data_IF_315740380591
#
_entry.id   IF_315740380591
#
_cell.length_a   1.000
_cell.length_b   1.000
_cell.length_c   1.000
_cell.angle_alpha   90.00
_cell.angle_beta   90.00
_cell.angle_gamma   90.00
#
_symmetry.space_group_name_H-M   'P 1'
#
loop_
_entity.id
_entity.type
_entity.pdbx_description
1 polymer ?
#
# COMPACT_ATOMS: atom_id res chain seq x y z
N UNK A 1 58.70 4.73 23.27
CA UNK A 1 58.06 3.22 22.55
C UNK A 1 56.74 4.33 21.93
N UNK A 2 56.63 3.46 20.63
CA UNK A 2 55.43 4.34 19.76
C UNK A 2 54.62 3.41 19.82
N UNK A 3 53.30 3.56 18.53
CA UNK A 3 52.47 2.67 17.83
C UNK A 3 50.79 2.90 18.56
N UNK A 4 50.05 2.90 17.71
CA UNK A 4 49.85 3.14 16.29
C UNK A 4 48.64 3.48 16.30
N UNK A 5 47.83 4.15 15.44
CA UNK A 5 46.74 4.02 14.82
C UNK A 5 46.90 3.42 13.37
N UNK A 6 45.73 2.68 13.31
CA UNK A 6 45.61 2.19 12.31
C UNK A 6 43.97 1.39 11.98
N UNK A 7 42.93 2.11 11.25
CA UNK A 7 42.88 2.22 9.95
C UNK A 7 42.32 0.28 9.23
N UNK A 8 41.05 -0.18 9.35
CA UNK A 8 40.72 -0.97 8.36
C UNK A 8 39.62 -0.26 7.46
N UNK A 9 40.70 -0.27 6.52
CA UNK A 9 40.42 0.25 4.72
C UNK A 9 39.08 -0.70 4.52
N UNK A 10 38.38 0.01 3.69
CA UNK A 10 37.36 -0.45 2.79
C UNK A 10 38.11 -1.20 1.76
N UNK A 11 37.73 -2.29 1.40
CA UNK A 11 38.53 -3.35 0.18
C UNK A 11 37.32 -3.42 -0.81
N UNK A 12 37.22 -2.14 -1.21
CA UNK A 12 37.24 -2.31 -2.80
C UNK A 12 37.95 -2.19 -3.84
N UNK A 13 38.59 -3.17 -4.59
CA UNK A 13 39.36 -2.95 -5.44
C UNK A 13 38.98 -2.10 -6.35
N UNK A 14 39.77 -0.72 -6.99
CA UNK A 14 39.17 0.17 -7.49
C UNK A 14 39.91 0.48 -9.14
N UNK A 15 39.39 -0.91 -9.32
CA UNK A 15 39.79 -1.85 -10.73
C UNK A 15 38.80 -1.63 -11.91
N UNK A 16 37.35 -1.17 -11.95
CA UNK A 16 36.04 -1.27 -12.53
C UNK A 16 35.54 0.07 -13.06
N UNK A 17 36.07 1.02 -12.78
CA UNK A 17 35.61 2.52 -13.47
C UNK A 17 37.12 3.16 -13.85
N UNK A 18 37.66 2.00 -15.05
CA UNK A 18 38.60 3.23 -15.97
C UNK A 18 37.95 2.56 -17.36
N UNK A 19 37.27 3.15 -17.83
CA UNK A 19 36.78 3.08 -19.46
C UNK A 19 36.97 4.53 -20.03
N UNK A 20 38.37 4.75 -20.53
CA UNK A 20 38.71 5.28 -21.54
C UNK A 20 38.02 5.99 -22.57
N UNK A 21 37.93 7.24 -22.36
CA UNK A 21 37.26 8.63 -23.74
C UNK A 21 37.78 8.12 -25.20
N UNK A 22 36.96 7.23 -26.03
CA UNK A 22 37.37 7.45 -27.11
C UNK A 22 36.39 8.49 -27.76
N UNK A 23 36.54 10.14 -28.75
CA UNK A 23 36.32 11.04 -29.46
C UNK A 23 35.94 10.40 -30.78
N UNK A 24 35.05 10.89 -31.77
CA UNK A 24 34.98 11.42 -33.37
C UNK A 24 34.57 12.69 -33.22
N UNK A 25 34.86 13.39 -33.75
CA UNK A 25 34.68 15.29 -33.99
C UNK A 25 33.22 15.08 -35.30
N UNK A 26 32.22 16.09 -35.19
CA UNK A 26 32.09 17.13 -36.45
C UNK A 26 31.36 18.33 -35.54
N UNK A 27 31.26 19.08 -36.62
CA UNK A 27 31.27 20.95 -36.13
C UNK A 27 31.37 21.83 -35.21
N UNK A 28 32.28 22.15 -34.71
CA UNK A 28 33.33 23.36 -34.92
C UNK A 28 32.91 24.44 -35.81
N UNK A 29 32.07 25.60 -36.21
CA UNK A 29 32.16 26.43 -37.43
C UNK A 29 30.13 26.98 -37.62
N UNK A 30 30.36 27.45 -35.97
CA UNK A 30 29.04 28.48 -36.39
C UNK A 30 28.83 29.62 -35.69
N UNK A 31 29.96 29.95 -34.97
CA UNK A 31 29.95 31.11 -33.71
C UNK A 31 31.55 32.09 -33.78
N UNK A 32 31.41 32.67 -34.84
CA UNK A 32 32.44 33.80 -34.97
C UNK A 32 31.58 34.67 -36.07
N UNK A 33 31.15 35.10 -35.97
CA UNK A 33 29.64 36.46 -36.22
C UNK A 33 28.97 37.08 -35.08
N UNK A 34 29.49 37.93 -34.93
CA UNK A 34 28.28 39.50 -34.07
C UNK A 34 29.20 38.91 -32.53
N UNK A 35 30.16 39.66 -32.58
CA UNK A 35 31.03 40.54 -31.97
C UNK A 35 31.51 41.80 -32.32
N UNK A 36 30.45 43.12 -32.54
CA UNK A 36 31.07 44.23 -32.92
C UNK A 36 30.18 45.60 -33.10
N UNK A 37 29.25 46.19 -32.12
CA UNK A 37 29.55 47.96 -31.44
C UNK A 37 28.25 47.59 -31.13
N UNK A 38 28.68 49.44 -29.98
CA UNK A 38 27.81 49.83 -29.32
C UNK A 38 27.13 51.06 -30.14
N UNK A 39 26.00 51.34 -29.43
CA UNK A 39 24.73 52.35 -29.27
C UNK A 39 23.85 52.50 -30.45
N UNK A 40 22.37 52.27 -29.73
CA UNK A 40 21.96 53.07 -30.12
C UNK A 40 20.73 53.12 -29.23
N UNK A 41 20.67 54.19 -28.61
CA UNK A 41 18.90 54.77 -28.33
C UNK A 41 18.03 53.93 -27.35
N UNK A 42 17.78 54.52 -25.92
CA UNK A 42 16.60 54.89 -26.08
C UNK A 42 15.87 55.78 -26.08
N UNK A 43 14.41 55.79 -26.82
CA UNK A 43 13.94 56.55 -25.25
C UNK A 43 12.58 56.01 -24.80
N UNK A 44 12.48 56.60 -23.69
CA UNK A 44 11.16 56.30 -22.59
C UNK A 44 9.66 56.27 -22.73
N UNK A 45 8.64 55.14 -22.58
CA UNK A 45 7.33 55.85 -22.55
C UNK A 45 6.34 55.50 -21.72
N UNK A 46 5.81 56.11 -20.99
CA UNK A 46 4.88 55.62 -19.80
C UNK A 46 4.20 54.68 -19.93
N UNK A 47 3.86 53.67 -18.76
CA UNK A 47 2.61 53.53 -18.68
C UNK A 47 2.28 52.19 -18.47
N UNK A 48 1.97 51.35 -17.31
CA UNK A 48 1.21 50.34 -16.37
C UNK A 48 1.74 49.97 -15.57
N UNK A 49 0.59 50.89 -14.65
CA UNK A 49 -0.09 49.62 -13.64
C UNK A 49 0.41 48.90 -12.34
N UNK A 50 0.39 50.09 -10.96
CA UNK A 50 1.01 48.96 -9.78
C UNK A 50 -0.29 48.22 -9.78
N UNK A 51 -0.12 46.68 -10.39
CA UNK A 51 -0.26 45.68 -8.98
C UNK A 51 0.22 45.44 -7.82
N UNK A 52 0.32 45.93 -6.54
CA UNK A 52 0.93 44.91 -5.73
C UNK A 52 0.81 43.42 -5.75
N UNK A 53 1.60 42.66 -6.36
CA UNK A 53 1.41 40.70 -6.07
C UNK A 53 1.36 40.96 -4.52
N UNK A 54 0.35 40.22 -3.87
CA UNK A 54 0.19 40.17 -2.72
C UNK A 54 0.65 38.48 -2.68
N UNK A 55 1.90 38.20 -3.28
CA UNK A 55 2.25 36.97 -2.70
C UNK A 55 2.13 36.78 -1.27
N UNK A 56 1.36 36.05 -1.10
CA UNK A 56 1.21 34.93 -0.26
C UNK A 56 1.99 33.78 0.10
N UNK A 57 2.75 33.95 0.95
CA UNK A 57 3.90 33.06 1.04
C UNK A 57 3.78 31.28 0.72
N UNK A 58 4.16 30.62 -0.15
CA UNK A 58 3.75 28.90 -0.31
C UNK A 58 3.82 28.50 1.16
N UNK A 59 3.08 28.05 1.27
CA UNK A 59 2.80 26.83 2.53
C UNK A 59 4.40 26.22 2.27
N UNK A 60 5.39 26.65 3.29
CA UNK A 60 6.99 26.21 3.35
C UNK A 60 6.84 24.54 3.21
N UNK A 61 7.85 24.25 2.29
CA UNK A 61 8.15 23.15 1.85
C UNK A 61 7.77 21.95 2.72
N UNK A 62 6.87 21.04 2.66
CA UNK A 62 7.32 20.85 4.41
C UNK A 62 8.40 19.26 4.15
N UNK A 63 9.28 19.83 5.55
CA UNK A 63 10.52 18.96 5.72
C UNK A 63 10.66 17.69 5.35
N UNK A 64 11.32 17.36 4.27
CA UNK A 64 12.22 16.35 3.09
C UNK A 64 12.23 15.10 4.59
N UNK A 65 11.42 14.59 4.66
CA UNK A 65 11.19 13.35 5.72
C UNK A 65 12.52 12.19 5.28
N UNK A 66 13.62 12.41 5.91
CA UNK A 66 14.65 11.00 5.16
C UNK A 66 14.28 10.05 5.24
N UNK A 67 14.59 9.15 3.99
CA UNK A 67 13.82 8.03 3.84
C UNK A 67 14.27 6.52 5.00
N UNK A 68 13.65 6.01 5.17
CA UNK A 68 13.97 4.87 6.62
C UNK A 68 14.49 5.15 7.71
N UNK A 69 14.14 6.87 7.96
CA UNK A 69 14.27 7.75 9.41
C UNK A 69 12.95 7.33 10.21
N UNK A 70 12.64 7.45 11.79
CA UNK A 70 11.71 6.91 12.37
C UNK A 70 10.31 7.67 11.84
N UNK A 71 10.81 8.63 11.50
CA UNK A 71 9.41 9.59 10.97
C UNK A 71 8.95 9.28 9.77
N UNK A 72 9.51 8.42 8.74
CA UNK A 72 9.33 7.95 7.73
C UNK A 72 8.27 6.69 7.52
N UNK A 73 8.87 5.68 9.38
CA UNK A 73 8.36 4.46 9.35
C UNK A 73 6.67 4.95 10.43
N UNK A 74 6.95 6.44 11.08
CA UNK A 74 5.91 7.06 11.37
C UNK A 74 4.61 7.18 10.43
N UNK A 75 5.87 7.84 9.60
CA UNK A 75 4.38 8.28 7.81
C UNK A 75 3.91 7.30 7.03
N UNK A 76 4.57 5.57 7.46
CA UNK A 76 3.86 4.60 6.29
C UNK A 76 3.10 3.97 7.19
N UNK A 77 3.38 4.59 8.90
CA UNK A 77 1.85 3.74 9.60
C UNK A 77 0.91 4.45 9.47
N UNK A 78 1.28 6.23 10.08
CA UNK A 78 -0.14 6.70 9.77
C UNK A 78 -0.71 6.80 8.62
N UNK A 79 -0.21 6.82 7.09
CA UNK A 79 -0.85 6.47 5.77
C UNK A 79 -1.46 5.09 6.11
N UNK A 80 -0.66 4.12 6.69
CA UNK A 80 -1.30 2.67 6.81
C UNK A 80 -2.54 2.82 7.26
N UNK A 81 -2.99 3.55 8.31
CA UNK A 81 -3.99 3.46 9.03
C UNK A 81 -4.71 4.30 8.44
N UNK A 82 -4.98 5.46 7.71
CA UNK A 82 -6.12 6.31 7.00
C UNK A 82 -6.21 5.37 5.85
N UNK A 83 -5.09 4.83 5.05
CA UNK A 83 -5.83 3.82 4.09
C UNK A 83 -6.69 2.68 4.39
N UNK A 84 -6.25 1.50 4.93
CA UNK A 84 -6.90 0.51 5.05
C UNK A 84 -8.32 0.94 6.28
N UNK A 85 -8.02 1.69 7.13
CA UNK A 85 -9.15 1.80 8.06
C UNK A 85 -10.59 2.80 7.39
N UNK A 86 -9.98 3.86 6.38
CA UNK A 86 -10.92 4.50 5.92
C UNK A 86 -11.84 3.91 4.73
N UNK A 87 -11.05 2.96 3.92
CA UNK A 87 -11.47 2.25 2.47
C UNK A 87 -12.44 0.94 3.51
N UNK A 88 -11.86 0.42 4.62
CA UNK A 88 -12.58 -1.09 5.24
C UNK A 88 -13.78 0.04 5.81
N UNK A 89 -13.49 0.87 6.83
CA UNK A 89 -15.33 1.64 6.92
C UNK A 89 -16.25 1.82 5.76
N UNK A 90 -15.51 2.34 4.91
CA UNK A 90 -16.50 2.36 3.40
C UNK A 90 -17.42 1.25 2.89
N UNK A 91 -16.53 0.63 2.87
CA UNK A 91 -17.25 -1.00 2.48
C UNK A 91 -18.14 -1.87 3.22
N UNK A 92 -17.80 -1.39 4.77
CA UNK A 92 -18.61 -2.02 5.95
C UNK A 92 -20.27 -2.17 5.48
N UNK A 93 -20.99 -1.43 4.72
CA UNK A 93 -22.17 -1.57 4.48
C UNK A 93 -22.34 -3.22 3.45
N UNK A 94 -21.43 -3.44 2.56
CA UNK A 94 -21.37 -4.23 1.50
C UNK A 94 -20.84 -5.57 2.39
N UNK A 95 -19.97 -5.43 2.95
CA UNK A 95 -19.36 -6.88 4.17
C UNK A 95 -20.59 -6.97 4.61
N UNK A 96 -21.15 -6.59 5.51
CA UNK A 96 -22.50 -6.53 6.43
C UNK A 96 -23.03 -7.34 5.55
N UNK A 97 -23.71 -7.03 4.25
CA UNK A 97 -24.63 -7.21 3.49
C UNK A 97 -24.37 -8.63 3.05
N UNK A 98 -22.33 -9.18 2.44
CA UNK A 98 -22.20 -10.59 2.76
C UNK A 98 -22.23 -11.38 4.12
N UNK A 99 -21.61 -10.88 5.24
CA UNK A 99 -21.55 -12.15 6.00
C UNK A 99 -23.05 -12.54 6.38
N UNK A 100 -24.01 -11.33 6.24
CA UNK A 100 -25.59 -11.87 6.12
C UNK A 100 -25.73 -13.22 5.23
N UNK A 101 -25.07 -12.84 4.03
CA UNK A 101 -25.88 -14.24 2.72
C UNK A 101 -24.67 -15.31 3.15
N UNK A 102 -24.04 -15.35 3.68
CA UNK A 102 -22.92 -16.61 3.90
C UNK A 102 -23.52 -17.54 5.19
N UNK A 103 -24.09 -16.78 6.75
CA UNK A 103 -24.93 -17.26 7.40
C UNK A 103 -26.53 -17.46 6.72
N UNK A 104 -27.13 -17.43 6.17
CA UNK A 104 -28.60 -17.49 5.93
C UNK A 104 -28.60 -16.80 4.35
N UNK A 105 -28.40 -17.84 3.42
CA UNK A 105 -28.02 -17.81 1.97
C UNK A 105 -30.02 -17.83 1.08
N UNK A 106 -30.74 -18.53 2.24
CA UNK A 106 -32.50 -18.58 1.73
C UNK A 106 -32.99 -17.25 1.96
N UNK A 107 -32.26 -16.37 2.96
CA UNK A 107 -32.86 -15.35 2.91
C UNK A 107 -32.11 -14.29 2.71
N UNK A 108 -30.97 -14.12 2.28
CA UNK A 108 -29.93 -13.21 1.36
C UNK A 108 -29.44 -13.66 0.17
N UNK A 109 -30.58 -13.56 -1.04
CA UNK A 109 -30.59 -14.32 -1.90
C UNK A 109 -29.71 -13.79 -3.11
N UNK A 110 -29.32 -12.46 -2.90
CA UNK A 110 -28.63 -11.16 -3.46
C UNK A 110 -27.92 -10.16 -3.09
N UNK A 111 -27.19 -9.91 -3.70
CA UNK A 111 -26.77 -8.63 -2.60
C UNK A 111 -27.59 -7.67 -2.93
N UNK A 112 -28.26 -7.34 -3.95
CA UNK A 112 -29.21 -6.33 -4.00
C UNK A 112 -30.68 -5.87 -3.23
N UNK A 113 -30.95 -7.32 -3.15
CA UNK A 113 -31.97 -7.61 -2.42
C UNK A 113 -31.78 -8.01 -0.76
N UNK A 114 -30.11 -8.19 -0.45
CA UNK A 114 -29.45 -8.17 0.96
C UNK A 114 -29.54 -6.43 1.44
N UNK A 115 -29.20 -5.67 0.37
CA UNK A 115 -29.23 -4.19 1.23
C UNK A 115 -30.58 -4.24 1.04
N UNK A 116 -32.22 -4.49 0.14
CA UNK A 116 -33.16 -4.58 0.16
C UNK A 116 -34.29 -5.01 2.11
N UNK A 117 -33.72 -6.28 2.14
CA UNK A 117 -33.92 -6.85 3.44
C UNK A 117 -33.02 -5.88 4.34
N UNK A 118 -32.17 -6.33 4.80
CA UNK A 118 -31.17 -5.11 5.47
C UNK A 118 -31.80 -3.89 5.80
N UNK A 119 -32.25 -3.15 4.74
CA UNK A 119 -32.93 -1.75 5.13
C UNK A 119 -34.89 -1.80 5.53
N UNK A 120 -35.12 -3.00 5.21
CA UNK A 120 -36.31 -3.08 5.63
C UNK A 120 -36.06 -3.63 7.22
N UNK A 121 -35.77 -4.62 7.65
CA UNK A 121 -35.31 -4.79 9.04
C UNK A 121 -34.68 -4.49 10.10
N UNK A 122 -33.56 -3.56 9.42
CA UNK A 122 -32.81 -2.83 10.36
C UNK A 122 -32.73 -1.37 10.47
N UNK A 123 -32.87 -0.82 9.08
CA UNK A 123 -33.11 0.25 9.00
C UNK A 123 -31.67 0.88 8.41
N UNK A 124 -31.99 2.11 7.70
CA UNK A 124 -30.51 3.07 7.52
C UNK A 124 -28.93 2.55 8.66
N UNK A 125 -29.70 2.81 9.89
CA UNK A 125 -28.95 2.38 10.93
C UNK A 125 -27.96 1.06 10.77
N UNK A 126 -28.89 0.03 10.45
CA UNK A 126 -28.14 -1.37 9.94
C UNK A 126 -26.93 -1.63 9.49
N UNK A 127 -27.12 -0.57 8.27
CA UNK A 127 -25.66 -0.60 7.13
C UNK A 127 -24.48 -0.47 8.18
N UNK A 128 -24.82 0.59 9.36
CA UNK A 128 -23.14 0.63 9.71
C UNK A 128 -23.11 -0.42 11.27
N UNK A 129 -23.61 -1.23 11.26
CA UNK A 129 -23.80 -2.18 12.46
C UNK A 129 -22.14 -2.51 12.20
N UNK A 130 -21.48 -2.50 13.67
CA UNK A 130 -20.10 -3.20 13.35
C UNK A 130 -19.02 -2.11 12.52
N UNK A 131 -19.16 -0.89 12.29
CA UNK A 131 -18.17 0.06 11.95
C UNK A 131 -17.12 0.37 12.39
N UNK A 132 -17.34 0.82 13.96
CA UNK A 132 -16.25 0.80 14.81
C UNK A 132 -15.01 -0.35 14.82
N UNK A 133 -15.50 -2.01 15.30
CA UNK A 133 -14.60 -2.82 15.06
C UNK A 133 -13.73 -2.98 13.69
N UNK A 134 -14.06 -2.63 12.49
CA UNK A 134 -13.89 -2.48 11.39
C UNK A 134 -13.07 -1.38 11.11
N UNK A 135 -12.77 0.07 11.51
CA UNK A 135 -12.45 1.03 11.78
C UNK A 135 -11.28 0.41 12.26
N UNK A 136 -11.36 0.61 13.41
CA UNK A 136 -10.21 -0.23 14.09
C UNK A 136 -9.19 -1.34 13.90
N UNK A 137 -9.83 -2.21 14.22
CA UNK A 137 -9.07 -3.47 13.53
C UNK A 137 -8.39 -3.36 12.53
N UNK A 138 -9.15 -2.61 11.66
CA UNK A 138 -8.21 -2.46 9.93
C UNK A 138 -7.53 -1.14 9.86
N UNK A 139 -7.91 -0.27 10.76
CA UNK A 139 -6.59 0.70 10.84
C UNK A 139 -5.20 0.36 11.75
N UNK A 140 -5.79 -0.44 12.37
CA UNK A 140 -4.05 -1.31 13.36
C UNK A 140 -3.61 -2.19 12.34
N UNK A 141 -4.11 -3.13 11.53
CA UNK A 141 -3.66 -3.82 10.67
C UNK A 141 -3.15 -2.87 9.52
N UNK A 142 -3.41 -1.94 8.88
CA UNK A 142 -2.80 -0.95 8.14
C UNK A 142 -1.99 -0.46 8.72
N UNK A 143 -1.77 0.04 9.96
CA UNK A 143 -0.48 0.34 10.73
C UNK A 143 0.87 -0.53 10.34
N UNK A 144 0.31 -1.54 11.15
CA UNK A 144 1.59 -2.65 11.25
C UNK A 144 2.33 -3.42 9.54
N UNK A 145 0.57 -3.55 8.84
CA UNK A 145 1.14 -3.89 7.14
C UNK A 145 2.18 -3.04 6.28
N UNK A 146 1.60 -1.72 6.97
CA UNK A 146 2.60 -0.97 5.92
C UNK A 146 4.08 -0.47 6.71
N UNK A 147 3.73 0.09 7.65
CA UNK A 147 4.68 -0.11 8.71
C UNK A 147 5.95 -0.76 8.57
N UNK A 148 5.45 -1.87 9.23
CA UNK A 148 6.78 -3.12 8.89
C UNK A 148 7.19 -3.33 7.98
N UNK A 149 6.01 -3.39 6.95
CA UNK A 149 6.70 -3.94 5.71
C UNK A 149 7.79 -3.08 4.89
N UNK A 150 7.81 -1.70 5.21
CA UNK A 150 8.95 -1.04 5.00
C UNK A 150 10.24 -1.41 6.01
N UNK A 151 10.03 -1.96 7.14
CA UNK A 151 10.80 -2.13 8.10
C UNK A 151 11.44 -3.33 7.57
N UNK A 152 10.98 -4.26 7.49
CA UNK A 152 11.34 -5.81 6.68
C UNK A 152 12.04 -5.52 5.60
N UNK A 153 11.53 -4.96 4.65
CA UNK A 153 12.18 -4.67 3.29
C UNK A 153 13.36 -4.44 3.59
N UNK A 154 13.60 -2.99 4.10
CA UNK A 154 14.86 -2.59 4.60
C UNK A 154 15.67 -3.53 5.37
N UNK A 155 15.28 -4.29 5.96
CA UNK A 155 15.93 -5.12 6.84
C UNK A 155 16.34 -6.59 6.25
N UNK A 156 15.66 -6.74 5.67
CA UNK A 156 16.13 -8.14 4.43
C UNK A 156 16.85 -7.30 2.62
N UNK A 157 16.66 -6.62 2.62
CA UNK A 157 17.66 -6.53 1.91
C UNK A 157 18.72 -5.56 2.52
N UNK A 158 19.06 -5.41 3.13
CA UNK A 158 20.59 -5.07 4.13
C UNK A 158 21.32 -6.54 4.56
N UNK A 159 20.57 -7.27 4.67
CA UNK A 159 21.25 -8.79 5.26
C UNK A 159 21.25 -9.75 3.68
N UNK A 160 20.56 -9.36 2.58
CA UNK A 160 20.78 -9.28 1.32
C UNK A 160 21.99 -8.91 0.16
N UNK A 161 22.94 -7.87 0.76
CA UNK A 161 23.14 -7.04 0.40
C UNK A 161 23.05 -6.88 -1.01
N UNK A 162 23.84 -5.51 -1.59
CA UNK A 162 23.57 -4.56 -2.50
C UNK A 162 23.45 -5.96 -3.86
N UNK A 163 24.09 -6.40 -4.08
CA UNK A 163 23.70 -7.43 -5.54
C UNK A 163 22.92 -8.67 -5.35
N UNK A 164 22.55 -9.44 -4.47
CA UNK A 164 21.51 -10.02 -3.97
C UNK A 164 19.80 -9.12 -3.42
N UNK A 165 20.16 -8.12 -3.12
CA UNK A 165 18.83 -7.52 -2.98
C UNK A 165 18.16 -7.06 -4.30
N UNK A 166 19.07 -6.30 -4.90
CA UNK A 166 18.72 -6.13 -6.65
C UNK A 166 17.66 -7.62 -7.45
N UNK A 167 18.59 -8.80 -7.24
CA UNK A 167 18.73 -9.71 -7.97
C UNK A 167 17.28 -10.83 -7.36
N UNK A 168 17.08 -10.71 -6.25
CA UNK A 168 16.04 -11.50 -5.66
C UNK A 168 14.57 -10.28 -4.77
N UNK A 169 14.70 -9.13 -5.29
CA UNK A 169 13.94 -7.84 -5.18
C UNK A 169 12.58 -8.34 -4.85
N UNK A 170 11.86 -9.51 -5.67
CA UNK A 170 10.56 -10.02 -4.98
C UNK A 170 10.60 -10.51 -4.63
N UNK A 171 11.66 -11.49 -3.96
CA UNK A 171 11.42 -12.57 -2.70
C UNK A 171 11.55 -11.83 -1.06
N UNK A 172 12.34 -10.75 -1.31
CA UNK A 172 12.81 -9.62 -0.22
C UNK A 172 11.10 -9.46 -0.05
N UNK A 173 10.69 -8.60 -1.17
CA UNK A 173 8.88 -7.95 -0.96
C UNK A 173 8.27 -8.94 -0.61
N UNK A 174 8.12 -10.30 -0.88
CA UNK A 174 7.04 -11.41 -0.67
C UNK A 174 7.31 -11.55 0.99
N UNK A 175 8.76 -11.97 1.24
CA UNK A 175 9.32 -12.59 2.89
C UNK A 175 9.19 -10.97 3.97
N UNK A 176 9.06 -9.50 3.27
CA UNK A 176 8.84 -8.75 4.29
C UNK A 176 7.00 -8.63 4.34
N UNK A 177 6.30 -8.45 3.09
CA UNK A 177 4.97 -8.59 3.58
C UNK A 177 4.23 -9.50 3.93
N UNK A 178 4.73 -10.89 3.88
CA UNK A 178 4.30 -11.70 4.92
C UNK A 178 4.77 -11.56 6.18
N UNK A 179 5.73 -10.94 6.80
CA UNK A 179 6.48 -11.04 8.06
C UNK A 179 5.87 -9.81 9.03
N UNK A 180 5.29 -8.96 7.88
CA UNK A 180 4.38 -7.44 8.10
C UNK A 180 3.43 -7.87 8.88
N UNK A 181 2.16 -8.76 7.54
CA UNK A 181 1.30 -9.10 7.84
C UNK A 181 1.07 -10.20 9.02
N UNK A 182 1.89 -11.43 9.16
CA UNK A 182 1.59 -11.76 10.58
C UNK A 182 1.80 -11.18 11.86
N UNK A 183 1.98 -10.34 12.08
CA UNK A 183 1.66 -8.92 12.96
C UNK A 183 0.59 -8.47 13.28
N UNK A 184 0.14 -8.11 11.70
CA UNK A 184 -0.63 -7.14 11.36
C UNK A 184 -1.56 -7.94 11.89
N UNK A 185 -2.38 -9.21 11.45
CA UNK A 185 -3.17 -9.97 12.02
C UNK A 185 -3.34 -10.24 13.60
N UNK A 186 -2.04 -10.19 14.21
CA UNK A 186 -2.42 -10.49 15.48
C UNK A 186 -3.29 -9.42 16.07
N UNK A 187 -2.94 -7.85 15.37
CA UNK A 187 -3.92 -6.96 16.15
C UNK A 187 -5.28 -6.78 15.55
N UNK A 188 -5.28 -7.32 14.56
CA UNK A 188 -6.73 -7.53 13.58
C UNK A 188 -7.66 -8.61 14.27
N UNK A 189 -7.36 -9.74 14.81
CA UNK A 189 -8.16 -10.74 15.20
C UNK A 189 -9.06 -10.91 15.61
N UNK A 190 -8.73 -9.65 17.26
CA UNK A 190 -9.09 -9.55 18.28
C UNK A 190 -10.76 -8.84 17.56
N UNK A 191 -10.46 -7.71 17.01
CA UNK A 191 -11.70 -6.36 16.35
C UNK A 191 -12.25 -7.72 14.96
N UNK A 192 -11.48 -8.72 14.26
CA UNK A 192 -12.52 -9.39 13.28
C UNK A 192 -13.52 -9.96 14.44
N UNK A 193 -13.41 -10.93 15.41
CA UNK A 193 -13.47 -11.46 15.81
C UNK A 193 -15.13 -10.96 16.36
N UNK A 194 -15.31 -10.06 17.03
CA UNK A 194 -16.08 -8.85 17.69
C UNK A 194 -16.96 -8.60 16.80
N UNK A 195 -16.37 -7.67 15.21
CA UNK A 195 -17.22 -7.56 14.05
C UNK A 195 -18.14 -8.84 13.76
N UNK A 196 -17.53 -9.66 13.56
CA UNK A 196 -17.99 -11.30 13.28
C UNK A 196 -19.13 -11.08 13.84
N UNK A 197 -19.04 -11.75 15.65
CA UNK A 197 -20.40 -11.42 16.18
C UNK A 197 -21.42 -10.37 15.97
N UNK A 198 -20.77 -9.58 15.70
CA UNK A 198 -21.64 -7.99 15.58
C UNK A 198 -22.65 -7.46 14.74
N UNK A 199 -22.25 -8.45 13.50
CA UNK A 199 -22.55 -8.74 12.12
C UNK A 199 -23.57 -8.95 12.39
N UNK A 200 -23.25 -10.77 12.81
CA UNK A 200 -23.93 -12.24 12.35
C UNK A 200 -25.34 -12.57 12.95
N UNK A 201 -24.99 -12.37 14.39
CA UNK A 201 -26.01 -12.56 15.35
C UNK A 201 -26.67 -11.48 15.97
N UNK A 202 -27.86 -11.56 15.37
CA UNK A 202 -28.92 -10.53 16.12
C UNK A 202 -29.05 -10.41 17.40
N UNK A 203 -28.90 -9.19 18.25
CA UNK A 203 -29.04 -9.17 19.60
C UNK A 203 -28.27 -9.23 20.32
N UNK A 204 -26.95 -9.97 19.78
CA UNK A 204 -25.20 -10.18 20.33
C UNK A 204 -24.80 -8.68 20.93
N UNK A 205 -24.61 -7.64 20.32
CA UNK A 205 -24.47 -6.56 20.46
C UNK A 205 -24.49 -5.32 19.92
N UNK A 206 -24.37 -4.47 19.62
CA UNK A 206 -24.79 -3.05 19.14
C UNK A 206 -23.59 -2.23 18.31
N UNK A 207 -22.32 -2.82 19.06
CA UNK A 207 -20.94 -2.21 18.58
C UNK A 207 -19.93 -2.60 19.39
N UNK A 208 -18.68 -2.36 19.09
CA UNK A 208 -17.48 -2.83 20.03
C UNK A 208 -17.72 -2.74 21.81
N UNK A 209 -18.22 -1.45 21.84
CA UNK A 209 -18.23 -1.04 23.77
C UNK A 209 -19.38 -2.53 24.13
N UNK A 210 -20.01 -2.36 23.87
CA UNK A 210 -21.11 -3.54 24.41
C UNK A 210 -20.35 -4.89 23.93
N UNK A 211 -19.80 -5.10 22.55
CA UNK A 211 -19.67 -6.33 21.77
C UNK A 211 -18.26 -7.33 22.64
N UNK A 212 -17.35 -6.16 22.49
CA UNK A 212 -16.09 -6.81 23.38
C UNK A 212 -16.37 -7.35 24.40
N UNK A 213 -16.60 -6.86 25.76
CA UNK A 213 -16.89 -7.30 26.97
C UNK A 213 -17.62 -8.16 27.30
N UNK A 214 -18.79 -8.73 25.93
CA UNK A 214 -19.99 -9.84 26.39
C UNK A 214 -18.74 -10.74 25.46
N UNK A 215 -17.77 -10.53 24.58
CA UNK A 215 -17.20 -11.74 23.69
C UNK A 215 -16.45 -11.95 24.90
N UNK A 216 -15.27 -11.66 25.19
CA UNK A 216 -14.58 -11.70 26.77
C UNK A 216 -15.13 -12.90 27.77
N UNK A 217 -16.71 -12.26 28.23
CA UNK A 217 -17.31 -12.56 29.24
C UNK A 217 -17.90 -14.13 28.81
N UNK A 218 -18.41 -14.51 27.64
CA UNK A 218 -18.66 -15.59 26.75
C UNK A 218 -17.49 -16.69 26.95
N UNK A 219 -16.62 -16.14 26.03
CA UNK A 219 -15.51 -17.15 25.63
C UNK A 219 -14.22 -17.05 26.23
N UNK A 220 -13.62 -16.07 26.82
CA UNK A 220 -12.85 -15.72 27.41
C UNK A 220 -11.77 -14.70 26.67
N UNK A 221 -10.54 -14.44 26.57
CA UNK A 221 -9.96 -13.85 26.13
C UNK A 221 -8.92 -14.69 25.07
N UNK A 222 -9.25 -16.09 25.39
CA UNK A 222 -8.43 -16.58 24.01
C UNK A 222 -9.56 -16.88 23.68
N UNK A 223 -10.47 -17.03 23.24
CA UNK A 223 -11.62 -16.88 22.21
C UNK A 223 -11.28 -15.62 21.19
N UNK A 224 -11.20 -14.69 21.71
CA UNK A 224 -10.87 -13.62 20.15
C UNK A 224 -9.85 -14.40 19.36
N UNK A 225 -9.04 -15.08 19.53
CA UNK A 225 -8.11 -15.62 18.17
C UNK A 225 -7.72 -16.79 18.03
N UNK A 226 -9.03 -17.52 17.78
CA UNK A 226 -9.18 -18.77 17.74
C UNK A 226 -9.52 -18.96 16.37
N UNK A 227 -9.87 -17.62 15.73
CA UNK A 227 -10.05 -17.28 14.10
C UNK A 227 -8.70 -17.27 13.46
N UNK A 228 -7.61 -16.72 14.57
CA UNK A 228 -6.23 -16.59 14.00
C UNK A 228 -5.62 -16.81 12.29
N UNK A 229 -5.70 -18.55 12.37
CA UNK A 229 -4.87 -19.39 11.74
C UNK A 229 -5.94 -18.88 10.27
N UNK A 230 -7.11 -19.65 10.01
CA UNK A 230 -7.64 -19.07 9.02
C UNK A 230 -7.77 -17.37 8.42
N UNK A 231 -6.76 -16.69 9.38
CA UNK A 231 -7.32 -15.07 9.35
C UNK A 231 -5.94 -15.38 8.24
N UNK A 232 -4.75 -15.91 8.79
CA UNK A 232 -3.47 -16.09 8.27
C UNK A 232 -3.42 -16.46 7.03
N UNK A 233 -3.98 -18.06 6.91
CA UNK A 233 -4.78 -18.17 5.23
C UNK A 233 -5.04 -17.89 4.38
N UNK A 234 -5.48 -16.44 4.72
CA UNK A 234 -6.19 -15.41 3.87
C UNK A 234 -5.40 -14.21 3.50
N UNK A 235 -5.10 -13.57 4.45
CA UNK A 235 -4.45 -12.52 4.50
C UNK A 235 -3.26 -12.27 4.04
N UNK A 236 -1.90 -13.19 4.67
CA UNK A 236 -0.87 -13.55 4.00
C UNK A 236 -0.66 -13.54 2.49
N UNK A 237 -1.64 -14.70 1.75
CA UNK A 237 -1.04 -14.96 0.23
C UNK A 237 -1.65 -13.54 -0.20
N UNK A 238 -2.94 -13.15 0.22
CA UNK A 238 -3.54 -11.61 0.11
C UNK A 238 -2.48 -10.39 -0.30
N UNK A 239 -1.91 -10.24 1.11
CA UNK A 239 -0.94 -9.50 1.44
C UNK A 239 0.18 -9.49 0.69
N UNK A 240 1.02 -10.35 0.35
CA UNK A 240 2.48 -10.90 -0.46
C UNK A 240 1.72 -10.68 -1.94
N UNK A 241 0.88 -10.97 -2.29
CA UNK A 241 0.37 -11.06 -4.00
C UNK A 241 0.55 -9.30 -4.30
N UNK A 242 -0.62 -8.85 -3.10
CA UNK A 242 -0.94 -7.14 -3.16
C UNK A 242 0.50 -6.21 -2.89
N UNK A 243 1.51 -6.17 -2.43
CA UNK A 243 2.83 -5.65 -2.41
C UNK A 243 3.89 -5.95 -3.75
N UNK A 244 3.98 -7.25 -3.83
CA UNK A 244 4.60 -7.66 -4.81
C UNK A 244 4.11 -7.53 -6.29
N UNK A 245 2.75 -7.47 -6.89
CA UNK A 245 2.45 -7.06 -7.93
C UNK A 245 2.31 -5.65 -8.15
N UNK A 246 1.87 -4.87 -6.84
CA UNK A 246 1.55 -3.38 -6.77
C UNK A 246 3.12 -2.89 -6.88
N UNK A 247 4.07 -3.05 -6.55
CA UNK A 247 5.57 -2.24 -6.87
C UNK A 247 6.05 -2.61 -8.39
N UNK A 248 5.83 -3.97 -9.00
CA UNK A 248 6.47 -4.58 -10.23
C UNK A 248 5.40 -3.87 -11.23
N UNK A 249 4.12 -3.73 -11.16
CA UNK A 249 3.14 -3.00 -12.11
C UNK A 249 3.67 -1.46 -11.76
N UNK A 250 3.97 -0.82 -11.23
CA UNK A 250 4.19 0.87 -10.85
C UNK A 250 5.16 0.69 -11.75
N UNK A 251 6.14 0.04 -11.53
CA UNK A 251 7.51 0.07 -12.22
C UNK A 251 7.51 -0.19 -13.74
N UNK A 252 6.91 -1.35 -14.02
CA UNK A 252 6.19 -1.22 -15.33
C UNK A 252 5.65 -0.33 -15.95
N UNK A 253 4.24 0.50 -15.14
CA UNK A 253 3.89 1.57 -16.09
C UNK A 253 5.20 2.72 -16.31
N UNK A 254 5.67 3.07 -15.22
CA UNK A 254 6.81 4.31 -15.25
C UNK A 254 7.67 3.69 -16.66
N UNK A 255 8.32 2.40 -16.69
CA UNK A 255 8.92 1.75 -17.38
C UNK A 255 8.33 2.15 -19.08
N UNK A 256 7.12 1.29 -19.34
CA UNK A 256 6.54 1.75 -20.65
C UNK A 256 5.41 2.55 -21.12
N UNK A 257 4.81 3.01 -19.80
CA UNK A 257 3.61 4.09 -20.33
C UNK A 257 3.48 5.05 -19.88
N UNK A 258 5.00 6.07 -19.13
CA UNK A 258 5.30 6.91 -19.53
C UNK A 258 6.89 7.36 -19.68
N UNK A 259 6.47 8.56 -20.69
CA UNK A 259 7.87 8.67 -21.18
C UNK A 259 8.80 10.14 -20.79
N UNK A 260 8.52 10.43 -19.50
CA UNK A 260 8.94 11.33 -18.31
C UNK A 260 9.44 10.28 -17.16
N UNK A 261 10.80 11.12 -16.63
CA UNK A 261 10.90 10.11 -15.43
C UNK A 261 9.60 10.75 -14.30
N UNK A 262 10.03 9.89 -13.00
CA UNK A 262 8.80 10.18 -12.05
C UNK A 262 8.92 11.50 -11.10
N UNK A 263 10.16 11.95 -11.28
CA UNK A 263 10.49 13.26 -10.91
C UNK A 263 10.63 14.42 -11.16
N UNK A 264 9.64 14.12 -12.63
CA UNK A 264 8.81 15.36 -13.68
C UNK A 264 8.02 15.10 -13.25
N UNK A 265 7.15 14.18 -13.43
CA UNK A 265 5.45 13.93 -13.08
C UNK A 265 4.38 14.98 -12.34
N UNK A 266 3.44 14.84 -12.42
CA UNK A 266 2.68 15.99 -11.78
C UNK A 266 2.19 15.38 -10.65
N UNK A 267 2.00 15.97 -9.71
CA UNK A 267 1.25 15.16 -8.24
C UNK A 267 0.55 14.19 -8.51
N UNK A 268 -0.56 15.42 -8.97
CA UNK A 268 -2.19 13.96 -9.53
C UNK A 268 -1.85 12.89 -10.50
N UNK A 269 -0.61 13.40 -11.29
CA UNK A 269 -0.22 11.98 -12.12
C UNK A 269 -0.17 10.97 -11.57
N UNK A 270 1.08 11.09 -10.72
CA UNK A 270 1.76 10.40 -9.81
C UNK A 270 0.95 9.25 -8.80
N UNK A 271 -0.13 9.91 -8.21
CA UNK A 271 -1.34 9.59 -7.50
C UNK A 271 -2.46 8.57 -8.42
N UNK A 272 -2.51 9.37 -9.52
CA UNK A 272 -3.62 8.35 -10.66
C UNK A 272 -2.64 7.11 -11.03
N UNK A 273 -1.69 7.74 -11.40
CA UNK A 273 -0.69 5.79 -11.43
C UNK A 273 -0.89 5.03 -10.44
N UNK A 274 -0.60 5.48 -8.98
CA UNK A 274 -0.81 4.69 -7.91
C UNK A 274 -2.01 3.99 -7.46
N UNK A 275 -3.26 5.02 -7.96
CA UNK A 275 -4.87 4.41 -8.24
C UNK A 275 -4.56 3.37 -8.94
N UNK A 276 -4.32 3.60 -10.53
CA UNK A 276 -4.25 2.70 -11.94
C UNK A 276 -3.44 1.21 -11.38
N UNK A 277 -2.31 1.46 -10.76
CA UNK A 277 -1.43 0.65 -10.52
C UNK A 277 -1.93 -0.61 -8.70
N UNK A 278 -2.73 0.44 -8.19
CA UNK A 278 -3.24 -0.52 -7.15
C UNK A 278 -4.56 -1.21 -7.60
N UNK A 279 -5.21 -0.99 -8.65
CA UNK A 279 -5.95 -1.45 -9.31
C UNK A 279 -5.84 -2.56 -9.78
N UNK A 280 -4.93 -2.69 -10.74
CA UNK A 280 -4.64 -3.73 -12.16
C UNK A 280 -4.00 -5.06 -10.65
N UNK A 281 -3.14 -4.34 -9.50
CA UNK A 281 -2.34 -5.25 -8.53
C UNK A 281 -3.85 -6.12 -8.06
N UNK A 282 -4.51 -5.52 -7.63
CA UNK A 282 -6.34 -5.77 -6.88
C UNK A 282 -6.55 -6.62 -8.06
N UNK A 283 -6.73 -6.73 -8.98
CA UNK A 283 -7.11 -8.09 -10.47
C UNK A 283 -6.23 -9.10 -10.16
N UNK A 284 -4.73 -8.92 -10.38
CA UNK A 284 -3.82 -10.21 -10.17
C UNK A 284 -4.43 -10.62 -8.57
N UNK A 285 -4.28 -9.94 -7.37
CA UNK A 285 -4.42 -10.45 -6.31
C UNK A 285 -5.90 -11.25 -5.97
N UNK A 286 -6.98 -10.51 -6.53
CA UNK A 286 -8.38 -11.20 -7.08
C UNK A 286 -8.21 -12.88 -7.73
N UNK A 287 -7.22 -12.94 -8.46
CA UNK A 287 -7.09 -13.93 -9.56
C UNK A 287 -6.49 -14.78 -8.37
N UNK A 288 -5.52 -14.34 -7.82
CA UNK A 288 -4.38 -15.74 -7.51
C UNK A 288 -4.92 -16.78 -5.96
N UNK A 289 -5.53 -15.21 -5.26
CA UNK A 289 -6.41 -15.27 -4.21
C UNK A 289 -7.63 -16.29 -3.85
N UNK A 290 -8.25 -16.59 -5.51
CA UNK A 290 -9.53 -16.56 -5.63
C UNK A 290 -9.89 -18.09 -5.18
N UNK A 291 -8.59 -18.80 -5.11
CA UNK A 291 -9.16 -20.47 -5.12
C UNK A 291 -9.31 -20.63 -3.61
N UNK A 292 -8.16 -19.72 -2.75
CA UNK A 292 -8.34 -20.04 -1.49
C UNK A 292 -9.50 -19.48 -0.90
N UNK A 293 -9.71 -18.14 -1.86
CA UNK A 293 -11.51 -17.69 -1.00
C UNK A 293 -12.40 -18.36 -0.65
N UNK A 294 -12.45 -19.18 -2.24
CA UNK A 294 -13.60 -20.51 -2.39
C UNK A 294 -13.30 -21.34 -1.54
N UNK A 295 -12.45 -21.89 -1.20
CA UNK A 295 -11.98 -23.20 -0.25
C UNK A 295 -12.68 -22.36 1.07
N UNK A 296 -11.94 -21.69 1.69
CA UNK A 296 -11.87 -20.85 2.97
C UNK A 296 -13.57 -20.90 3.15
N UNK A 297 -14.48 -19.90 2.30
CA UNK A 297 -16.01 -19.83 2.24
C UNK A 297 -16.98 -21.18 2.11
N UNK A 298 -16.11 -22.28 1.56
CA UNK A 298 -16.25 -23.60 1.70
C UNK A 298 -16.73 -24.19 2.75
N UNK A 299 -15.55 -24.22 3.16
CA UNK A 299 -15.38 -25.11 4.43
C UNK A 299 -15.98 -24.56 5.80
N UNK A 300 -15.79 -23.10 6.07
CA UNK A 300 -16.60 -22.21 6.87
C UNK A 300 -18.37 -22.25 6.94
N UNK A 301 -18.72 -22.92 5.43
CA UNK A 301 -20.16 -23.45 5.29
C UNK A 301 -20.79 -24.86 5.50
N UNK A 302 -19.74 -25.99 5.30
CA UNK A 302 -19.80 -27.20 5.44
C UNK A 302 -18.49 -27.61 6.63
N UNK A 303 -19.46 -27.58 7.77
CA UNK A 303 -18.91 -28.18 9.19
C UNK A 303 -18.13 -29.06 8.76
N UNK A 304 -16.88 -29.54 9.24
CA UNK A 304 -16.37 -31.37 8.93
C UNK A 304 -16.14 -31.27 7.82
N UNK A 305 -16.16 -30.35 6.50
CA UNK A 305 -15.58 -31.09 5.08
C UNK A 305 -14.08 -30.86 5.66
N UNK A 306 -13.63 -31.86 4.55
CA UNK A 306 -12.18 -31.29 4.39
C UNK A 306 -11.69 -30.62 2.79
N UNK A 307 -10.84 -30.03 2.04
CA UNK A 307 -10.33 -29.27 1.15
C UNK A 307 -10.45 -30.13 0.10
N UNK A 308 -10.22 -31.52 0.23
CA UNK A 308 -10.73 -32.59 -0.25
C UNK A 308 -12.10 -32.48 -1.03
N UNK A 309 -13.32 -32.22 -0.35
CA UNK A 309 -14.40 -32.54 -0.31
C UNK A 309 -14.91 -30.89 -0.89
N UNK A 310 -14.14 -30.14 -0.80
CA UNK A 310 -14.56 -28.87 -1.45
C UNK A 310 -13.90 -28.72 -2.84
N UNK A 311 -13.08 -29.59 -3.42
CA UNK A 311 -12.99 -29.37 -4.44
C UNK A 311 -13.29 -30.49 -5.55
N UNK A 312 -13.79 -31.77 -4.82
CA UNK A 312 -14.64 -32.67 -5.46
C UNK A 312 -16.17 -31.84 -5.75
N UNK A 313 -16.53 -31.16 -4.48
CA UNK A 313 -18.16 -30.54 -5.08
C UNK A 313 -17.65 -29.20 -5.62
N UNK A 314 -17.04 -28.43 -5.54
CA UNK A 314 -17.02 -27.04 -6.50
C UNK A 314 -16.39 -27.58 -8.00
N UNK A 315 -15.10 -28.34 -8.25
CA UNK A 315 -14.65 -28.89 -9.36
C UNK A 315 -13.66 -27.75 -9.32
N UNK A 316 -12.15 -28.06 -9.94
CA UNK A 316 -11.28 -27.08 -10.30
C UNK A 316 -11.77 -26.33 -11.06
N UNK A 317 -12.26 -26.18 -12.27
CA UNK A 317 -12.45 -24.81 -12.82
C UNK A 317 -13.70 -24.25 -12.26
N UNK A 318 -14.55 -24.82 -11.21
CA UNK A 318 -15.66 -23.78 -10.45
C UNK A 318 -14.98 -22.90 -8.95
N UNK A 319 -13.68 -23.31 -8.60
CA UNK A 319 -12.92 -22.98 -7.78
C UNK A 319 -12.12 -21.60 -8.17
N UNK A 320 -11.36 -21.70 -9.36
CA UNK A 320 -10.88 -20.61 -10.01
C UNK A 320 -11.92 -19.35 -10.81
N UNK A 321 -13.02 -19.57 -11.20
CA UNK A 321 -14.15 -18.61 -12.37
C UNK A 321 -15.32 -18.68 -10.84
N UNK A 322 -15.85 -19.40 -10.07
CA UNK A 322 -17.13 -18.79 -10.04
C UNK A 322 -16.79 -17.30 -8.82
N UNK A 323 -17.49 -16.65 -8.94
CA UNK A 323 -17.11 -15.00 -8.54
C UNK A 323 -16.34 -14.31 -8.49
N UNK A 324 -15.65 -14.73 -9.66
CA UNK A 324 -14.25 -13.79 -9.97
C UNK A 324 -14.69 -12.78 -10.16
N UNK A 325 -15.63 -12.39 -11.12
CA UNK A 325 -15.91 -11.23 -12.07
C UNK A 325 -16.32 -9.90 -10.70
N UNK A 326 -17.07 -10.45 -9.69
CA UNK A 326 -17.49 -9.52 -8.62
C UNK A 326 -16.19 -9.15 -7.78
N UNK A 327 -15.04 -10.75 -7.77
CA UNK A 327 -14.06 -10.26 -6.81
C UNK A 327 -12.83 -9.62 -7.27
N UNK A 328 -12.97 -9.01 -8.45
CA UNK A 328 -12.08 -8.38 -9.41
C UNK A 328 -12.19 -6.93 -8.94
N UNK A 329 -13.84 -6.63 -9.48
CA UNK A 329 -14.30 -5.09 -9.19
C UNK A 329 -14.12 -5.01 -7.78
N UNK A 330 -14.03 -5.58 -6.79
CA UNK A 330 -14.18 -5.35 -5.41
C UNK A 330 -12.56 -5.33 -4.94
N UNK A 331 -12.27 -6.22 -5.44
CA UNK A 331 -10.84 -6.04 -4.10
C UNK A 331 -9.92 -4.80 -5.47
N UNK A 332 -9.95 -5.03 -6.68
CA UNK A 332 -9.47 -4.02 -7.39
C UNK A 332 -9.98 -2.36 -7.31
N UNK A 333 -11.22 -2.22 -6.93
CA UNK A 333 -11.77 -1.30 -5.97
C UNK A 333 -10.42 -0.43 -5.01
N UNK A 334 -11.21 -1.71 -3.95
CA UNK A 334 -10.75 -1.50 -2.63
C UNK A 334 -9.20 -1.48 -2.62
N UNK A 335 -8.54 -2.16 -3.13
CA UNK A 335 -6.67 -1.90 -3.41
C UNK A 335 -6.26 -0.38 -3.95
N UNK A 336 -6.98 -0.31 -5.11
CA UNK A 336 -6.77 1.20 -6.30
C UNK A 336 -6.91 2.02 -4.97
N UNK A 337 -8.09 2.51 -4.29
CA UNK A 337 -8.25 2.94 -3.42
C UNK A 337 -7.63 3.17 -2.20
N UNK A 338 -6.73 2.07 -1.48
CA UNK A 338 -6.02 2.48 -0.61
C UNK A 338 -4.25 2.53 -0.99
N UNK A 339 -3.99 2.25 -2.25
CA UNK A 339 -2.62 3.03 -2.69
C UNK A 339 -3.03 4.07 -2.93
N UNK A 340 -4.35 4.69 -3.37
CA UNK A 340 -4.70 6.46 -3.52
C UNK A 340 -4.28 7.10 -2.32
N UNK A 341 -4.86 6.47 -1.29
CA UNK A 341 -5.06 7.66 0.19
C UNK A 341 -3.79 6.84 0.37
N UNK A 342 -3.15 5.93 -0.03
CA UNK A 342 -1.83 6.08 1.45
C UNK A 342 -0.67 7.20 0.47
N UNK A 343 -0.55 6.87 -0.63
CA UNK A 343 0.61 7.77 -1.69
C UNK A 343 0.00 9.17 -1.39
N UNK A 344 -1.52 9.40 -1.19
CA UNK A 344 -1.92 10.92 -1.43
C UNK A 344 -1.89 11.19 0.38
N UNK A 345 -1.72 10.63 1.12
CA UNK A 345 -1.01 10.88 2.85
C UNK A 345 0.79 11.35 2.36
N UNK A 346 1.36 9.80 1.78
CA UNK A 346 2.92 10.33 1.44
C UNK A 346 3.05 11.66 1.02
N UNK A 347 2.47 12.06 -0.08
CA UNK A 347 2.52 13.27 -0.91
C UNK A 347 2.43 14.62 0.00
N UNK A 348 1.13 13.99 1.23
CA UNK A 348 1.13 15.28 1.93
C UNK A 348 1.66 15.55 2.54
N UNK A 349 2.57 14.49 3.18
CA UNK A 349 3.52 14.62 4.41
C UNK A 349 4.97 14.75 3.83
N UNK A 350 5.29 14.74 2.57
CA UNK A 350 6.10 15.68 1.76
C UNK A 350 6.75 14.54 1.55
N UNK A 351 6.56 13.04 1.72
CA UNK A 351 7.21 11.38 1.05
C UNK A 351 7.13 12.05 0.17
N UNK A 352 7.84 10.43 -1.08
CA UNK A 352 7.77 10.11 -2.57
C UNK A 352 6.43 9.35 -2.92
N UNK A 353 5.63 9.29 -3.75
CA UNK A 353 4.60 8.32 -4.03
C UNK A 353 5.08 6.85 -4.13
N UNK A 354 4.60 5.87 -3.86
CA UNK A 354 5.31 3.99 -3.91
C UNK A 354 5.83 3.91 -5.09
N UNK A 355 6.72 2.83 -5.20
CA UNK A 355 6.96 2.46 -6.96
C UNK A 355 8.10 3.47 -7.70
N UNK A 356 8.69 4.53 -6.75
CA UNK A 356 9.53 5.21 -7.17
C UNK A 356 11.32 5.14 -6.82
N UNK A 357 12.39 5.11 -8.07
CA UNK A 357 13.44 4.81 -7.73
C UNK A 357 13.76 5.42 -6.26
N UNK A 358 14.05 4.89 -5.04
CA UNK A 358 14.56 5.16 -3.76
C UNK A 358 16.00 6.36 -4.42
N UNK A 359 15.88 7.91 -4.12
CA UNK A 359 16.76 8.70 -4.78
C UNK A 359 18.19 7.76 -4.07
N UNK A 360 19.48 7.83 -5.23
CA UNK A 360 20.23 7.24 -5.16
C UNK A 360 21.08 7.91 -3.63
N UNK A 361 21.41 7.32 -2.60
CA UNK A 361 21.64 7.77 -1.61
C UNK A 361 23.03 8.99 -2.35
N UNK A 362 23.35 10.26 -1.65
CA UNK A 362 23.80 11.07 -1.66
C UNK A 362 25.10 10.68 -1.60
N UNK A 363 25.97 11.16 -3.05
CA UNK A 363 27.25 10.59 -2.73
C UNK A 363 28.25 11.02 -1.32
N UNK A 364 28.58 10.13 -0.84
CA UNK A 364 29.43 10.41 0.59
C UNK A 364 30.46 11.39 0.67
N UNK A 365 30.55 12.60 -0.41
CA UNK A 365 31.34 13.76 -0.35
C UNK A 365 30.79 14.82 -0.22
N UNK A 366 29.69 15.36 0.31
CA UNK A 366 29.74 16.20 0.71
C UNK A 366 29.46 16.71 1.99
N UNK A 367 29.83 15.40 3.04
CA UNK A 367 29.94 16.07 4.34
C UNK A 367 31.70 15.96 4.73
N UNK A 368 32.96 16.06 3.83
CA UNK A 368 33.70 16.35 3.90
C UNK A 368 34.74 18.08 3.52
N UNK A 369 33.42 18.98 3.26
CA UNK A 369 34.03 19.83 2.94
C UNK A 369 33.33 20.83 3.86
N UNK A 370 33.19 20.57 4.85
CA UNK A 370 32.64 21.83 6.28
C UNK A 370 33.71 21.23 7.45
N UNK A 371 35.07 20.66 7.58
CA UNK A 371 35.22 20.52 8.72
C UNK A 371 36.90 21.31 8.34
#
# INVERSE_FOLDING_TARGET
MALSDNNCQSLIPSFLYSTSSLASPSSKKTLDFISKNPNLLLPSANGVSSKRSFVIPSPSEPRKIEMYSPAFYAACTAGGILSCGLTHMAVTPLDLVKCNMQIDPAKYKSISSGFGVLLREQGFKGFFRGWVPTLLGYSAQGACKFGFYEFFKKYYSDIAGPEYAAKYKTLIYLAGSASAEVIADVALCPMEAVKVRVQTQPGFARGLGDGFPRFVKSEGALGLYKGIVPLWGRQIPYTMMKFASFENIVQLIYKHAIPTPKDQCSKTLQLGVSFAGGYIAGVFCAIVSHPADNLVSYLNNAKGATVGDAVKKLGLWGLFTRGLPLRIVMIGTLTGAQWGIYDAFKVFVGLPTTGGVAPAAPPASAELAKM
#
